data_IF_636391236241
#
_entry.id   IF_636391236241
#
_cell.length_a   1.000
_cell.length_b   1.000
_cell.length_c   1.000
_cell.angle_alpha   90.00
_cell.angle_beta   90.00
_cell.angle_gamma   90.00
#
_symmetry.space_group_name_H-M   'P 1'
#
loop_
_entity.id
_entity.type
_entity.pdbx_description
1 polymer ?
#
# COMPACT_ATOMS: atom_id res chain seq x y z
N UNK A 1 74.56 6.76 -43.27
CA UNK A 1 73.26 6.13 -43.52
C UNK A 1 72.77 6.14 -42.53
N UNK A 2 71.50 6.81 -42.05
CA UNK A 2 70.40 6.14 -41.78
C UNK A 2 70.19 4.77 -41.35
N UNK A 3 69.17 4.36 -40.50
CA UNK A 3 67.71 4.70 -40.15
C UNK A 3 67.26 4.28 -38.88
N UNK A 4 66.52 5.37 -38.40
CA UNK A 4 65.21 5.22 -37.32
C UNK A 4 65.59 4.46 -35.73
N UNK A 5 65.01 5.43 -35.23
CA UNK A 5 64.40 5.13 -33.96
C UNK A 5 63.13 4.93 -33.73
N UNK A 6 62.27 4.10 -33.60
CA UNK A 6 61.25 4.13 -33.14
C UNK A 6 61.05 3.61 -31.84
N UNK A 7 60.01 4.79 -31.18
CA UNK A 7 60.17 4.99 -29.71
C UNK A 7 58.98 4.55 -29.62
N UNK A 8 58.38 2.86 -29.41
CA UNK A 8 56.90 2.59 -29.00
C UNK A 8 56.11 3.16 -27.93
N UNK A 9 56.00 4.39 -27.45
CA UNK A 9 55.52 5.22 -25.90
C UNK A 9 54.16 4.13 -25.84
N UNK A 10 54.04 3.01 -24.97
CA UNK A 10 52.98 2.40 -24.47
C UNK A 10 51.96 2.76 -23.42
N UNK A 11 51.40 3.84 -23.33
CA UNK A 11 50.60 5.02 -22.39
C UNK A 11 49.69 3.70 -22.36
N UNK A 12 49.99 3.06 -21.58
CA UNK A 12 48.99 1.87 -20.42
C UNK A 12 48.34 3.04 -19.20
N UNK A 13 46.93 3.59 -19.85
CA UNK A 13 45.73 4.38 -19.61
C UNK A 13 45.25 3.34 -18.30
N UNK A 14 46.28 3.19 -17.19
CA UNK A 14 45.01 2.98 -15.57
C UNK A 14 43.81 4.15 -15.32
N UNK A 15 42.85 3.20 -16.07
CA UNK A 15 41.71 3.98 -15.55
C UNK A 15 41.59 3.14 -14.03
N UNK A 16 41.94 4.18 -13.47
CA UNK A 16 41.45 4.25 -11.87
C UNK A 16 39.69 4.17 -12.22
N UNK A 17 39.17 2.93 -11.54
CA UNK A 17 37.50 2.98 -11.36
C UNK A 17 37.84 2.87 -10.12
N UNK A 18 37.31 4.55 -9.11
CA UNK A 18 36.84 4.67 -8.55
C UNK A 18 35.62 4.02 -8.10
N UNK A 19 35.97 2.91 -7.20
CA UNK A 19 34.93 2.19 -6.57
C UNK A 19 34.02 3.49 -5.37
N UNK A 20 32.95 4.17 -6.58
CA UNK A 20 32.07 4.54 -5.67
C UNK A 20 31.30 3.96 -4.52
N UNK A 21 31.51 3.53 -3.45
CA UNK A 21 31.11 2.66 -2.43
C UNK A 21 29.52 3.35 -2.51
N UNK A 22 28.68 2.54 -2.54
CA UNK A 22 27.47 2.99 -2.73
C UNK A 22 27.16 3.66 -1.23
N UNK A 23 26.13 4.13 -0.51
CA UNK A 23 26.39 4.47 0.73
C UNK A 23 25.57 3.16 1.58
N UNK A 24 26.34 2.91 2.46
CA UNK A 24 26.12 1.68 3.22
C UNK A 24 24.42 1.67 3.79
N UNK A 25 23.84 0.66 3.48
CA UNK A 25 22.68 1.16 3.62
C UNK A 25 22.40 0.69 5.04
N UNK A 26 22.28 1.50 6.12
CA UNK A 26 22.48 0.90 7.23
C UNK A 26 21.38 -0.36 7.68
N UNK A 27 21.62 -1.48 8.11
CA UNK A 27 20.71 -2.15 8.71
C UNK A 27 20.62 -1.75 10.00
N UNK A 28 19.05 -1.30 10.20
CA UNK A 28 18.95 -1.15 11.83
C UNK A 28 17.93 -2.24 12.29
N UNK A 29 18.48 -2.07 13.53
CA UNK A 29 17.89 -3.31 14.52
C UNK A 29 16.05 -2.52 14.60
N UNK A 30 15.05 -3.83 13.94
CA UNK A 30 14.04 -3.35 13.64
C UNK A 30 13.46 -4.28 14.97
N UNK A 31 12.86 -3.41 15.94
CA UNK A 31 12.26 -4.29 16.93
C UNK A 31 10.51 -3.94 16.93
N UNK A 32 10.20 -5.53 17.43
CA UNK A 32 8.51 -5.06 16.85
C UNK A 32 7.77 -6.39 17.87
N UNK A 33 6.48 -6.48 17.46
CA UNK A 33 5.99 -7.20 18.08
C UNK A 33 4.94 -7.79 17.20
N UNK A 34 4.12 -9.06 17.31
CA UNK A 34 3.16 -9.57 16.61
C UNK A 34 2.18 -9.87 17.91
N UNK A 35 0.87 -8.94 16.97
CA UNK A 35 -0.33 -9.10 17.80
C UNK A 35 -1.61 -9.97 17.04
N UNK A 36 -2.64 -10.24 17.49
CA UNK A 36 -3.75 -10.81 16.67
C UNK A 36 -4.65 -9.70 16.75
N UNK A 37 -6.23 -10.03 16.57
CA UNK A 37 -6.96 -8.75 15.80
C UNK A 37 -7.86 -8.18 17.22
N UNK A 38 -7.61 -9.02 18.19
CA UNK A 38 -7.82 -8.24 19.47
C UNK A 38 -6.87 -8.08 20.52
N UNK A 39 -4.89 -7.99 19.84
CA UNK A 39 -4.30 -7.09 20.46
C UNK A 39 -3.64 -8.09 21.29
N UNK A 40 -3.85 -9.53 21.31
CA UNK A 40 -3.03 -10.69 22.09
C UNK A 40 -1.91 -10.80 21.36
N UNK A 41 -0.83 -10.76 22.58
CA UNK A 41 0.63 -10.81 21.64
C UNK A 41 0.56 -12.35 21.27
N UNK A 42 1.30 -12.91 19.84
CA UNK A 42 1.39 -14.25 19.62
C UNK A 42 2.89 -14.28 19.67
N UNK A 43 2.86 -15.57 20.16
CA UNK A 43 4.30 -16.11 20.66
C UNK A 43 4.55 -16.98 19.76
N UNK A 44 5.84 -17.92 18.85
CA UNK A 44 6.19 -18.70 18.01
C UNK A 44 6.08 -18.75 17.06
N UNK A 45 5.87 -17.00 16.54
CA UNK A 45 5.74 -16.59 15.01
C UNK A 45 7.37 -16.55 14.93
N UNK A 46 7.53 -17.21 13.54
CA UNK A 46 8.94 -17.27 12.81
C UNK A 46 8.83 -15.65 11.99
N UNK A 47 9.22 -15.19 12.36
CA UNK A 47 9.84 -13.38 11.72
C UNK A 47 10.99 -13.94 10.65
N UNK A 48 10.79 -13.48 9.47
CA UNK A 48 11.71 -14.03 8.31
C UNK A 48 12.21 -12.88 7.17
N UNK A 49 13.18 -12.33 6.83
CA UNK A 49 13.28 -11.28 5.63
C UNK A 49 13.92 -12.32 4.59
N UNK A 50 13.41 -12.01 3.77
CA UNK A 50 13.94 -13.13 2.39
C UNK A 50 15.36 -13.05 2.06
N UNK A 51 16.17 -13.85 2.23
CA UNK A 51 17.72 -13.26 2.74
C UNK A 51 18.42 -13.14 3.57
N UNK A 52 17.47 -12.49 4.31
CA UNK A 52 17.90 -11.78 5.42
C UNK A 52 17.84 -12.58 6.58
N UNK A 53 18.10 -11.81 7.99
CA UNK A 53 17.93 -11.68 9.17
C UNK A 53 16.34 -12.57 9.48
N UNK A 54 16.67 -13.33 10.59
CA UNK A 54 15.27 -14.31 10.96
C UNK A 54 15.22 -14.05 12.84
N UNK A 55 13.81 -14.48 13.24
CA UNK A 55 13.66 -14.37 14.62
C UNK A 55 12.52 -14.93 15.02
N UNK A 56 11.90 -15.21 16.48
CA UNK A 56 11.24 -15.56 16.64
C UNK A 56 10.64 -14.84 17.48
N UNK A 57 9.04 -15.17 17.96
CA UNK A 57 8.66 -13.92 18.65
C UNK A 57 8.64 -14.80 19.95
N UNK A 58 8.71 -13.83 21.13
CA UNK A 58 8.67 -14.25 22.55
C UNK A 58 7.38 -14.57 22.66
N UNK A 59 7.32 -14.63 24.26
CA UNK A 59 6.18 -14.89 24.74
C UNK A 59 4.92 -13.70 25.29
N UNK A 60 5.62 -12.72 24.93
CA UNK A 60 5.05 -10.99 24.35
C UNK A 60 4.96 -10.95 23.07
N UNK A 61 5.38 -11.41 22.57
CA UNK A 61 4.77 -11.59 20.86
C UNK A 61 6.20 -10.66 19.93
N UNK A 62 7.11 -10.32 20.86
CA UNK A 62 7.95 -9.47 20.36
C UNK A 62 9.40 -10.10 19.51
N UNK A 63 9.53 -9.22 18.64
CA UNK A 63 10.99 -9.82 18.52
C UNK A 63 11.97 -9.18 17.68
N UNK A 64 13.09 -9.31 17.01
CA UNK A 64 14.17 -8.35 16.90
C UNK A 64 14.51 -8.88 15.41
N UNK A 65 14.81 -8.25 14.63
CA UNK A 65 15.57 -7.95 12.83
C UNK A 65 16.50 -6.86 12.82
N UNK A 66 17.18 -7.85 11.99
CA UNK A 66 18.16 -6.57 11.25
C UNK A 66 17.36 -6.12 9.83
N UNK A 67 16.69 -5.13 10.05
CA UNK A 67 16.19 -4.64 8.31
C UNK A 67 16.65 -3.25 7.79
N UNK A 68 16.00 -3.24 6.66
CA UNK A 68 16.19 -1.99 6.06
C UNK A 68 15.10 -1.98 5.73
N UNK A 69 14.94 0.03 5.44
CA UNK A 69 13.41 0.18 4.83
C UNK A 69 13.41 0.05 3.40
N UNK A 70 12.23 -1.08 3.06
CA UNK A 70 11.94 -1.82 1.96
C UNK A 70 11.92 -3.21 1.73
N UNK A 71 12.78 -3.76 2.90
CA UNK A 71 12.75 -5.55 3.07
C UNK A 71 11.15 -6.09 3.16
N UNK A 72 11.54 -7.15 2.63
CA UNK A 72 10.15 -7.59 2.90
C UNK A 72 10.21 -8.85 4.21
N UNK A 73 9.22 -8.21 4.82
CA UNK A 73 9.57 -9.32 5.93
C UNK A 73 8.06 -10.28 5.60
N UNK A 74 8.64 -11.64 6.25
CA UNK A 74 7.54 -12.56 6.47
C UNK A 74 7.05 -13.39 7.46
N UNK A 75 5.66 -13.07 8.36
CA UNK A 75 5.79 -14.27 8.90
C UNK A 75 5.36 -15.84 9.00
N UNK A 76 5.94 -16.55 9.57
CA UNK A 76 5.45 -17.99 9.71
C UNK A 76 5.09 -18.46 10.94
N UNK A 77 3.96 -19.83 11.00
CA UNK A 77 3.49 -20.28 11.93
C UNK A 77 3.28 -21.87 11.07
N UNK A 78 4.18 -22.55 12.43
CA UNK A 78 4.55 -24.52 11.73
C UNK A 78 4.04 -24.44 10.52
N UNK A 79 5.31 -23.52 9.80
CA UNK A 79 6.07 -23.58 8.55
C UNK A 79 4.91 -23.12 7.45
N UNK A 80 4.02 -22.37 7.40
CA UNK A 80 3.05 -22.33 6.64
C UNK A 80 3.07 -20.33 6.86
N UNK A 81 3.28 -19.72 5.66
CA UNK A 81 2.97 -18.27 6.00
C UNK A 81 1.66 -17.42 6.00
N UNK A 82 1.90 -17.49 7.21
CA UNK A 82 0.55 -16.40 7.59
C UNK A 82 0.61 -14.94 7.20
N UNK A 83 1.44 -14.30 7.09
CA UNK A 83 1.69 -12.91 6.63
C UNK A 83 2.67 -12.23 6.11
N UNK A 84 2.66 -11.20 5.05
CA UNK A 84 3.71 -10.55 4.65
C UNK A 84 3.89 -8.78 4.40
N UNK A 85 5.00 -8.02 4.73
CA UNK A 85 4.51 -6.55 4.88
C UNK A 85 6.17 -6.22 4.29
N UNK A 86 6.13 -5.35 3.67
CA UNK A 86 7.48 -4.57 3.56
C UNK A 86 7.45 -3.47 4.75
N UNK A 87 8.78 -3.71 5.41
CA UNK A 87 9.75 -2.69 6.39
C UNK A 87 9.74 -1.31 6.39
N UNK A 88 8.84 -0.18 6.21
CA UNK A 88 8.68 0.96 6.27
C UNK A 88 9.42 2.28 6.98
N UNK A 89 10.25 1.28 8.57
CA UNK A 89 11.17 2.30 9.32
C UNK A 89 10.08 2.20 10.69
N UNK A 90 9.20 1.78 10.36
CA UNK A 90 7.79 2.04 11.55
C UNK A 90 8.55 0.67 12.84
N UNK A 91 8.10 1.32 14.35
CA UNK A 91 8.35 0.55 15.68
C UNK A 91 7.54 -0.51 15.90
N UNK A 92 5.98 -0.38 15.22
CA UNK A 92 4.52 -0.68 15.43
C UNK A 92 4.17 -1.83 14.61
N UNK A 93 4.55 -3.17 13.99
CA UNK A 93 3.56 -3.68 13.36
C UNK A 93 2.28 -4.47 14.21
N UNK A 94 1.47 -4.47 13.56
CA UNK A 94 0.01 -5.12 13.95
C UNK A 94 -0.43 -6.42 13.18
N UNK A 95 -0.48 -7.53 12.93
CA UNK A 95 -0.75 -8.84 12.17
C UNK A 95 -2.26 -9.32 12.42
N UNK A 96 -3.01 -9.74 11.22
CA UNK A 96 -3.85 -10.03 11.67
C UNK A 96 -4.00 -11.64 11.10
N UNK A 97 -4.12 -12.63 12.50
CA UNK A 97 -3.44 -14.04 12.52
C UNK A 97 -4.74 -14.86 11.55
N UNK A 98 -4.94 -15.16 10.74
CA UNK A 98 -5.74 -15.61 9.91
C UNK A 98 -5.92 -17.32 9.78
N UNK A 99 -5.26 -17.87 10.37
CA UNK A 99 -5.21 -19.28 10.64
C UNK A 99 -5.68 -19.68 12.01
N UNK A 100 -5.25 -19.09 13.04
CA UNK A 100 -6.24 -19.16 14.38
C UNK A 100 -7.89 -18.50 14.58
N UNK A 101 -8.31 -17.64 13.30
CA UNK A 101 -9.43 -17.41 13.56
C UNK A 101 -9.74 -18.21 12.45
N UNK A 102 -9.80 -18.90 11.31
CA UNK A 102 -10.29 -20.45 10.20
C UNK A 102 -10.42 -21.49 11.46
N UNK A 103 -9.52 -21.52 11.79
CA UNK A 103 -9.35 -23.11 12.70
C UNK A 103 -10.69 -22.87 14.25
N UNK A 104 -10.88 -21.82 14.30
CA UNK A 104 -11.84 -21.38 15.76
C UNK A 104 -13.58 -21.80 15.33
N UNK A 105 -13.62 -21.73 13.91
CA UNK A 105 -15.04 -21.81 13.77
C UNK A 105 -15.38 -22.79 13.05
N UNK A 106 -14.79 -24.23 13.04
CA UNK A 106 -15.30 -25.38 12.41
C UNK A 106 -17.11 -25.78 12.90
N UNK A 107 -17.77 -24.79 12.83
CA UNK A 107 -19.50 -25.36 13.18
C UNK A 107 -20.09 -24.17 13.11
N UNK A 108 -20.41 -24.13 11.39
CA UNK A 108 -21.52 -23.59 11.04
C UNK A 108 -21.80 -24.26 9.19
N UNK A 109 -22.00 -26.00 9.32
CA UNK A 109 -22.11 -26.52 8.06
C UNK A 109 -23.74 -26.54 8.13
N UNK A 110 -24.38 -25.15 8.44
CA UNK A 110 -26.25 -25.06 8.07
C UNK A 110 -27.13 -23.66 7.67
N UNK A 111 -27.08 -24.20 6.43
CA UNK A 111 -27.98 -23.34 5.49
C UNK A 111 -26.97 -21.73 4.74
N UNK A 112 -26.56 -22.04 3.94
CA UNK A 112 -25.84 -21.21 3.24
C UNK A 112 -26.05 -21.57 1.55
N UNK A 113 -26.71 -22.65 1.08
CA UNK A 113 -26.61 -23.05 -0.13
C UNK A 113 -27.55 -22.65 -0.93
N UNK A 114 -28.63 -21.31 -0.68
CA UNK A 114 -29.02 -20.89 -1.26
C UNK A 114 -29.03 -19.24 -1.41
N UNK A 115 -28.37 -18.66 -1.06
CA UNK A 115 -28.19 -17.56 -1.33
C UNK A 115 -27.76 -17.00 -2.85
N UNK A 116 -28.34 -15.89 -3.65
CA UNK A 116 -27.98 -15.76 -4.45
C UNK A 116 -26.29 -15.06 -4.36
N UNK A 117 -25.79 -15.06 -5.71
CA UNK A 117 -24.20 -14.16 -5.98
C UNK A 117 -24.38 -12.89 -5.37
N UNK A 118 -25.47 -12.22 -5.71
CA UNK A 118 -25.30 -10.76 -4.89
C UNK A 118 -25.60 -10.16 -3.70
N UNK A 119 -26.28 -11.11 -2.80
CA UNK A 119 -26.33 -11.51 -1.76
C UNK A 119 -25.16 -11.73 -0.84
N UNK A 120 -24.50 -12.45 -1.23
CA UNK A 120 -23.17 -12.57 -1.05
C UNK A 120 -22.12 -11.97 -1.03
N UNK A 121 -21.90 -11.23 -2.08
CA UNK A 121 -20.88 -9.93 -2.61
C UNK A 121 -21.26 -8.91 -1.54
N UNK A 122 -22.57 -9.11 -1.63
CA UNK A 122 -22.57 -7.41 -0.57
C UNK A 122 -22.94 -7.63 0.81
N UNK A 123 -23.11 -9.16 1.28
CA UNK A 123 -22.50 -9.07 2.68
C UNK A 123 -21.05 -9.25 2.69
N UNK A 124 -20.39 -9.44 2.04
CA UNK A 124 -18.45 -10.23 1.63
C UNK A 124 -18.14 -8.21 1.82
N UNK A 125 -19.00 -7.10 1.29
CA UNK A 125 -18.43 -5.96 1.20
C UNK A 125 -19.30 -5.13 2.42
N UNK A 126 -20.12 -5.44 3.25
CA UNK A 126 -20.42 -4.64 4.23
C UNK A 126 -19.38 -5.01 5.56
N UNK A 127 -18.57 -6.42 5.32
CA UNK A 127 -18.05 -6.87 6.25
C UNK A 127 -16.12 -6.23 6.17
N UNK A 128 -16.12 -5.75 4.48
CA UNK A 128 -14.25 -5.95 4.78
C UNK A 128 -13.81 -5.14 5.49
N UNK A 129 -14.41 -3.90 6.42
CA UNK A 129 -13.53 -3.45 7.01
C UNK A 129 -13.70 -4.11 8.78
N UNK A 130 -14.61 -4.23 9.17
CA UNK A 130 -14.50 -5.18 10.42
C UNK A 130 -14.41 -6.52 10.77
N UNK A 131 -14.51 -7.11 9.53
CA UNK A 131 -14.29 -8.75 9.72
C UNK A 131 -13.86 -9.04 8.51
N UNK A 132 -12.57 -9.16 7.92
CA UNK A 132 -11.87 -9.05 6.52
C UNK A 132 -11.93 -10.69 6.53
N UNK A 133 -11.54 -11.31 7.63
CA UNK A 133 -11.69 -12.62 7.43
C UNK A 133 -13.02 -13.20 7.21
N UNK A 134 -14.02 -13.15 7.61
CA UNK A 134 -15.58 -13.23 7.79
C UNK A 134 -15.26 -13.45 5.98
N UNK A 135 -15.01 -11.96 5.49
CA UNK A 135 -15.31 -11.70 4.03
C UNK A 135 -14.47 -12.69 2.95
N UNK A 136 -13.46 -13.08 3.50
CA UNK A 136 -12.75 -14.23 2.98
C UNK A 136 -13.85 -15.48 2.73
N UNK A 137 -14.59 -16.20 3.40
CA UNK A 137 -15.19 -16.91 3.35
C UNK A 137 -16.42 -16.67 2.21
N UNK A 138 -16.92 -15.61 2.65
CA UNK A 138 -18.32 -15.09 1.88
C UNK A 138 -17.40 -15.46 0.30
N UNK A 139 -16.58 -14.63 0.44
CA UNK A 139 -16.06 -14.93 -1.47
C UNK A 139 -15.72 -15.94 -2.12
N UNK A 140 -15.25 -16.70 -1.39
CA UNK A 140 -14.83 -18.42 -1.81
C UNK A 140 -16.12 -18.92 -1.94
N UNK A 141 -17.35 -19.05 -1.41
CA UNK A 141 -18.58 -19.39 -1.57
C UNK A 141 -19.22 -18.81 -2.26
N UNK A 142 -18.89 -17.32 -3.11
CA UNK A 142 -19.35 -16.80 -4.15
C UNK A 142 -18.51 -17.26 -5.45
N UNK A 143 -17.35 -17.15 -5.13
CA UNK A 143 -16.36 -17.97 -6.46
C UNK A 143 -16.99 -19.41 -6.82
N UNK A 144 -17.89 -20.24 -5.72
CA UNK A 144 -18.19 -21.50 -5.91
C UNK A 144 -19.75 -21.61 -6.95
N UNK A 145 -20.14 -20.54 -6.63
CA UNK A 145 -21.39 -20.44 -6.66
C UNK A 145 -21.97 -19.74 -8.19
N UNK A 146 -20.74 -19.41 -9.09
CA UNK A 146 -20.61 -18.84 -10.42
C UNK A 146 -19.64 -19.23 -11.54
N UNK A 147 -20.04 -19.05 -12.29
CA UNK A 147 -19.51 -19.90 -13.81
C UNK A 147 -18.83 -18.49 -14.53
N UNK A 148 -20.34 -17.34 -14.25
CA UNK A 148 -19.76 -15.92 -15.31
C UNK A 148 -18.77 -14.91 -14.69
N UNK A 149 -18.11 -14.84 -15.87
CA UNK A 149 -16.19 -13.93 -16.22
C UNK A 149 -16.57 -12.91 -15.12
N UNK A 150 -17.56 -12.14 -15.47
CA UNK A 150 -17.59 -10.84 -14.94
C UNK A 150 -17.93 -10.89 -13.02
N UNK A 151 -19.03 -11.78 -13.01
CA UNK A 151 -18.88 -12.25 -11.43
C UNK A 151 -18.02 -12.61 -10.68
N UNK A 152 -17.27 -13.53 -11.22
CA UNK A 152 -16.04 -13.97 -11.18
C UNK A 152 -14.86 -12.88 -10.58
N UNK A 153 -14.47 -12.10 -11.56
CA UNK A 153 -13.94 -11.20 -11.75
C UNK A 153 -14.30 -9.94 -10.47
N UNK A 154 -15.40 -9.96 -10.07
CA UNK A 154 -15.79 -9.12 -8.83
C UNK A 154 -15.79 -10.03 -7.74
N UNK A 155 -15.63 -11.07 -7.36
CA UNK A 155 -15.40 -11.68 -6.58
C UNK A 155 -14.43 -11.35 -6.02
N UNK A 156 -13.11 -11.80 -6.94
CA UNK A 156 -11.98 -11.34 -6.69
C UNK A 156 -11.27 -9.88 -6.04
N UNK A 157 -12.62 -8.58 -7.06
CA UNK A 157 -12.20 -7.59 -6.24
C UNK A 157 -12.15 -7.91 -4.80
N UNK A 158 -13.62 -7.81 -4.58
CA UNK A 158 -13.71 -8.31 -3.24
C UNK A 158 -12.83 -8.79 -2.12
N UNK A 159 -12.24 -9.43 -2.77
CA UNK A 159 -11.30 -10.64 -2.01
C UNK A 159 -9.91 -9.76 -1.62
N UNK A 160 -9.46 -9.50 -3.22
CA UNK A 160 -8.23 -8.36 -3.11
C UNK A 160 -8.81 -6.91 -2.18
N UNK A 161 -9.77 -6.65 -1.90
CA UNK A 161 -10.29 -5.81 -1.20
C UNK A 161 -9.99 -6.12 0.54
N UNK A 162 -10.62 -7.05 0.90
CA UNK A 162 -10.29 -8.23 2.27
C UNK A 162 -8.70 -8.00 2.46
N UNK A 163 -8.00 -8.63 1.72
CA UNK A 163 -6.50 -8.80 2.20
C UNK A 163 -6.16 -7.68 1.75
N UNK A 164 -6.37 -6.48 1.41
CA UNK A 164 -5.81 -5.23 1.14
C UNK A 164 -5.79 -4.54 2.97
N UNK A 165 -7.15 -4.86 3.48
CA UNK A 165 -7.54 -4.09 5.08
C UNK A 165 -6.81 -5.19 5.77
N UNK A 166 -6.24 -6.43 5.74
CA UNK A 166 -5.61 -7.33 6.25
C UNK A 166 -3.86 -7.02 6.35
N UNK A 167 -3.38 -5.97 5.55
CA UNK A 167 -2.23 -6.08 5.18
C UNK A 167 -1.79 -7.29 4.56
N UNK A 168 -1.88 -7.93 4.09
CA UNK A 168 -1.65 -8.83 2.97
C UNK A 168 -1.84 -8.17 1.73
N UNK A 169 -0.44 -7.39 0.98
CA UNK A 169 -0.22 -6.46 -0.06
C UNK A 169 0.04 -7.27 -1.51
N UNK A 170 0.91 -8.45 -0.94
CA UNK A 170 1.05 -9.31 -2.18
C UNK A 170 -0.44 -10.45 -2.74
N UNK A 171 -1.10 -10.96 -1.27
CA UNK A 171 -2.83 -11.38 -2.17
C UNK A 171 -3.40 -10.57 -2.28
N UNK A 172 -3.14 -9.43 -2.34
CA UNK A 172 -4.52 -8.32 -2.22
C UNK A 172 -4.07 -7.75 -4.09
N UNK A 173 -2.85 -7.77 -4.31
CA UNK A 173 -2.09 -7.51 -5.32
C UNK A 173 -2.66 -8.52 -6.68
N UNK A 174 -2.20 -10.04 -6.05
CA UNK A 174 -2.30 -11.06 -7.36
C UNK A 174 -3.70 -11.30 -7.23
N UNK A 175 -4.86 -10.72 -6.34
CA UNK A 175 -6.56 -10.81 -6.33
C UNK A 175 -6.90 -9.48 -7.49
N UNK A 176 -6.39 -8.59 -7.00
CA UNK A 176 -6.48 -7.21 -8.34
C UNK A 176 -6.36 -7.60 -9.56
N UNK A 177 -5.04 -8.64 -9.95
CA UNK A 177 -4.96 -8.60 -11.11
C UNK A 177 -5.59 -9.53 -11.91
N UNK A 178 -6.32 -10.38 -11.45
CA UNK A 178 -7.61 -11.12 -11.76
C UNK A 178 -8.37 -10.53 -12.46
N UNK A 179 -8.78 -10.07 -10.90
CA UNK A 179 -10.06 -9.13 -11.04
C UNK A 179 -9.82 -8.26 -12.60
N UNK A 180 -8.73 -7.32 -12.81
CA UNK A 180 -8.27 -6.39 -13.71
C UNK A 180 -8.14 -7.28 -15.20
N UNK A 181 -7.95 -8.44 -15.46
CA UNK A 181 -8.35 -8.85 -16.57
C UNK A 181 -9.63 -9.11 -17.17
N UNK A 182 -10.86 -9.20 -16.51
CA UNK A 182 -11.88 -8.89 -16.84
C UNK A 182 -12.62 -7.38 -16.76
N UNK A 183 -12.04 -6.78 -15.78
CA UNK A 183 -12.70 -5.48 -15.38
C UNK A 183 -11.67 -4.03 -15.73
N UNK A 184 -10.78 -4.17 -16.79
CA UNK A 184 -9.84 -3.56 -17.07
C UNK A 184 -10.06 -1.91 -17.39
N UNK A 185 -11.46 -1.50 -17.70
CA UNK A 185 -12.36 -0.16 -18.07
C UNK A 185 -12.81 0.08 -16.38
N UNK A 186 -12.81 -0.33 -15.54
CA UNK A 186 -13.19 0.03 -14.31
C UNK A 186 -12.32 0.95 -13.61
N UNK A 187 -12.33 2.15 -13.74
CA UNK A 187 -10.95 3.38 -13.28
C UNK A 187 -11.53 3.04 -11.80
N UNK A 188 -12.32 2.55 -10.73
CA UNK A 188 -12.50 1.96 -9.50
C UNK A 188 -11.32 1.01 -9.10
N UNK A 189 -11.59 0.04 -9.81
CA UNK A 189 -10.74 -1.10 -9.70
C UNK A 189 -9.30 -0.74 -10.35
N UNK A 190 -8.68 -0.30 -11.08
CA UNK A 190 -7.68 0.74 -11.48
C UNK A 190 -6.63 1.19 -10.33
N UNK A 191 -7.56 2.32 -9.67
CA UNK A 191 -7.10 2.45 -8.39
C UNK A 191 -6.94 1.99 -7.51
N UNK A 192 -7.65 0.98 -6.84
CA UNK A 192 -7.85 0.25 -6.03
C UNK A 192 -6.03 -0.74 -5.94
N UNK A 193 -5.50 -1.49 -7.18
CA UNK A 193 -4.80 -2.39 -7.87
C UNK A 193 -3.41 -1.24 -8.04
N UNK A 194 -3.93 0.12 -8.46
CA UNK A 194 -2.38 0.60 -7.71
C UNK A 194 -2.61 1.10 -7.02
N UNK A 195 -3.00 1.04 -5.84
CA UNK A 195 -2.39 1.21 -4.66
C UNK A 195 -2.00 0.19 -3.97
N UNK A 196 -2.24 -1.02 -3.94
CA UNK A 196 -2.38 -2.26 -3.86
C UNK A 196 -0.60 -2.54 -4.64
N UNK A 197 -0.31 -2.51 -5.85
CA UNK A 197 0.95 -2.34 -6.17
C UNK A 197 2.11 -1.45 -5.43
N UNK A 198 1.73 0.08 -5.29
CA UNK A 198 2.51 0.76 -4.17
C UNK A 198 2.89 0.22 -2.92
N UNK A 199 1.60 -0.59 -2.27
CA UNK A 199 2.05 -1.03 -1.22
C UNK A 199 2.83 -2.66 -0.86
N UNK A 200 2.55 -2.84 -2.47
CA UNK A 200 3.90 -4.40 -2.13
C UNK A 200 5.12 -4.02 -2.95
N UNK A 201 5.46 -2.41 -3.15
CA UNK A 201 6.73 -2.28 -3.65
C UNK A 201 6.93 -2.50 -5.28
N UNK A 202 5.74 -2.25 -5.92
CA UNK A 202 5.65 -2.66 -7.41
C UNK A 202 5.35 -1.55 -7.83
N UNK A 203 6.31 -0.38 -7.31
CA UNK A 203 6.14 1.23 -7.57
C UNK A 203 6.41 1.70 -8.94
N UNK A 204 6.66 0.97 -10.08
CA UNK A 204 6.72 0.93 -11.95
C UNK A 204 5.49 0.59 -12.14
N UNK A 205 4.86 -0.31 -11.44
CA UNK A 205 3.42 -0.69 -12.02
C UNK A 205 2.26 0.46 -11.66
N UNK A 206 2.64 0.61 -10.49
CA UNK A 206 1.96 1.49 -9.69
C UNK A 206 1.61 2.96 -10.25
N UNK A 207 2.96 3.29 -10.95
CA UNK A 207 2.82 4.49 -11.34
C UNK A 207 2.43 4.22 -12.50
N UNK A 208 2.43 3.61 -13.68
CA UNK A 208 1.58 3.56 -14.57
C UNK A 208 0.76 3.64 -14.76
N UNK A 209 0.17 2.79 -13.63
CA UNK A 209 -1.62 2.86 -13.91
C UNK A 209 -1.91 3.78 -13.46
N UNK A 210 -1.29 5.11 -12.43
CA UNK A 210 -1.82 6.32 -11.81
C UNK A 210 -1.54 7.35 -12.75
N UNK A 211 -0.49 6.76 -13.75
CA UNK A 211 -0.64 8.24 -15.08
C UNK A 211 -2.06 7.53 -16.28
N UNK A 212 -2.17 6.07 -16.49
CA UNK A 212 -3.32 5.59 -17.08
C UNK A 212 -4.36 6.07 -16.89
N UNK A 213 -4.73 6.43 -15.32
CA UNK A 213 -5.91 7.24 -14.85
C UNK A 213 -6.01 8.64 -15.43
N UNK A 214 -4.99 9.01 -15.35
CA UNK A 214 -5.12 10.17 -15.68
C UNK A 214 -5.81 10.95 -16.97
N UNK A 215 -5.34 9.72 -18.06
CA UNK A 215 -5.47 9.84 -19.28
C UNK A 215 -6.67 9.41 -20.04
N UNK A 216 -7.26 8.97 -18.72
CA UNK A 216 -8.90 8.50 -19.18
C UNK A 216 -10.04 9.37 -19.06
N UNK A 217 -10.59 9.07 -20.20
CA UNK A 217 -11.83 10.48 -20.19
C UNK A 217 -13.07 9.84 -19.58
N UNK A 218 -13.43 8.82 -18.88
CA UNK A 218 -14.25 8.45 -17.92
C UNK A 218 -13.61 8.84 -16.80
N UNK A 219 -12.55 9.29 -16.26
CA UNK A 219 -12.21 9.39 -14.99
C UNK A 219 -12.91 10.86 -14.56
N UNK A 220 -13.27 10.72 -13.00
CA UNK A 220 -14.44 11.08 -12.37
C UNK A 220 -13.33 12.41 -11.41
N UNK A 221 -13.52 13.77 -11.30
CA UNK A 221 -12.34 14.46 -10.40
C UNK A 221 -11.99 14.11 -9.32
N UNK A 222 -12.96 12.75 -8.73
CA UNK A 222 -12.37 12.59 -7.15
C UNK A 222 -11.44 11.43 -7.33
N UNK A 223 -11.73 10.35 -8.57
CA UNK A 223 -10.66 9.53 -9.02
C UNK A 223 -9.42 10.13 -9.38
N UNK A 224 -9.14 11.30 -10.11
CA UNK A 224 -8.14 12.22 -10.12
C UNK A 224 -7.24 12.53 -9.58
N UNK A 225 -7.90 13.04 -8.48
CA UNK A 225 -7.84 13.49 -7.45
C UNK A 225 -6.41 12.37 -6.49
N UNK A 226 -7.37 11.07 -6.12
CA UNK A 226 -6.70 10.15 -6.05
C UNK A 226 -5.37 9.67 -6.64
N UNK A 227 -5.51 9.52 -7.77
CA UNK A 227 -4.28 9.08 -8.68
C UNK A 227 -2.92 10.13 -8.87
N UNK A 228 -3.73 11.52 -8.65
CA UNK A 228 -2.37 12.51 -8.41
C UNK A 228 -1.73 12.11 -6.69
N UNK A 229 -2.61 12.04 -6.15
CA UNK A 229 -2.20 11.29 -4.64
C UNK A 229 -1.08 10.27 -4.22
N UNK A 230 -0.98 9.07 -5.31
CA UNK A 230 -0.85 8.49 -5.37
C UNK A 230 0.86 8.63 -6.27
N UNK A 231 1.12 9.42 -7.37
CA UNK A 231 1.85 9.88 -8.16
C UNK A 231 2.71 10.72 -7.01
N UNK A 232 1.94 11.81 -6.04
CA UNK A 232 3.00 12.46 -5.43
C UNK A 232 3.69 11.37 -4.39
N UNK A 233 2.81 10.51 -3.92
CA UNK A 233 3.27 9.50 -2.62
C UNK A 233 4.37 8.46 -3.34
N UNK A 234 4.73 8.44 -4.41
CA UNK A 234 5.92 7.77 -5.43
C UNK A 234 6.87 8.81 -5.50
N UNK A 235 6.55 9.91 -6.15
CA UNK A 235 7.45 10.92 -5.82
C UNK A 235 8.03 11.24 -4.94
N UNK A 236 7.41 11.78 -3.85
CA UNK A 236 8.38 11.49 -2.25
C UNK A 236 9.20 10.56 -2.27
N UNK A 237 8.80 9.23 -2.52
CA UNK A 237 9.76 8.08 -2.21
C UNK A 237 10.75 8.04 -3.14
N UNK A 238 11.01 8.29 -4.41
CA UNK A 238 11.65 8.53 -5.26
C UNK A 238 12.70 10.14 -4.84
N UNK A 239 12.39 10.67 -3.54
CA UNK A 239 13.18 11.92 -3.14
C UNK A 239 12.88 12.90 -4.12
N UNK A 240 12.16 13.17 -5.60
CA UNK A 240 11.04 14.21 -6.15
C UNK A 240 10.60 14.83 -5.68
N UNK A 241 10.87 15.26 -4.49
CA UNK A 241 9.91 16.77 -3.75
C UNK A 241 9.37 17.32 -4.55
N UNK A 242 9.86 18.05 -5.67
CA UNK A 242 9.00 18.78 -6.32
C UNK A 242 8.04 18.27 -6.87
N UNK A 243 8.48 16.95 -7.53
CA UNK A 243 7.30 16.21 -8.66
C UNK A 243 6.26 16.60 -7.55
N UNK A 244 6.38 15.61 -6.44
CA UNK A 244 5.35 15.51 -5.32
C UNK A 244 4.49 16.68 -4.98
N UNK A 245 5.35 17.77 -4.93
CA UNK A 245 4.41 19.47 -4.63
C UNK A 245 3.54 19.90 -5.92
N UNK A 246 3.82 19.44 -7.05
CA UNK A 246 3.34 20.03 -8.46
C UNK A 246 1.77 19.10 -8.14
N UNK A 247 2.37 17.62 -8.45
CA UNK A 247 1.17 16.32 -8.17
C UNK A 247 -0.51 17.11 -7.15
N UNK A 248 0.41 17.48 -5.98
CA UNK A 248 -0.42 17.63 -4.43
C UNK A 248 -1.27 18.62 -5.05
N UNK A 249 -0.52 19.96 -5.28
CA UNK A 249 -1.08 20.90 -5.89
C UNK A 249 -2.21 21.49 -6.85
N UNK A 250 -1.66 20.49 -8.26
CA UNK A 250 -2.57 19.93 -8.91
C UNK A 250 -3.86 19.12 -8.46
N UNK A 251 -3.66 18.39 -7.63
CA UNK A 251 -4.78 17.51 -6.57
C UNK A 251 -6.20 18.68 -5.80
N UNK A 252 -4.88 19.34 -4.91
CA UNK A 252 -6.04 20.38 -4.42
C UNK A 252 -6.66 21.21 -4.96
N UNK A 253 -6.09 22.14 -6.51
CA UNK A 253 -6.94 22.77 -7.32
C UNK A 253 -8.03 22.07 -7.87
N UNK A 254 -7.64 20.94 -8.14
CA UNK A 254 -9.17 19.82 -8.30
C UNK A 254 -9.88 19.63 -7.16
N UNK A 255 -9.43 19.74 -6.31
CA UNK A 255 -10.90 19.49 -4.66
C UNK A 255 -11.31 20.76 -4.43
N UNK A 256 -10.32 21.91 -4.50
CA UNK A 256 -10.97 23.04 -4.45
C UNK A 256 -12.35 23.44 -5.79
N UNK A 257 -12.10 23.34 -7.07
CA UNK A 257 -12.59 23.74 -8.01
C UNK A 257 -13.90 22.69 -7.37
N UNK A 258 -14.32 21.37 -7.19
CA UNK A 258 -15.07 20.37 -7.14
C UNK A 258 -15.76 20.22 -5.69
N UNK A 259 -15.33 21.41 -4.83
CA UNK A 259 -15.85 21.38 -3.32
C UNK A 259 -15.51 20.12 -2.11
N UNK A 260 -14.66 19.36 -2.72
CA UNK A 260 -14.50 18.34 -2.37
C UNK A 260 -13.41 18.12 -0.77
N UNK A 261 -14.30 18.88 0.12
CA UNK A 261 -14.27 19.59 1.67
C UNK A 261 -13.28 17.91 2.69
N UNK A 262 -13.36 16.66 2.31
CA UNK A 262 -12.05 15.70 2.99
C UNK A 262 -10.82 15.86 2.70
N UNK A 263 -10.99 15.93 0.85
CA UNK A 263 -9.83 16.01 0.17
C UNK A 263 -8.76 17.18 0.33
N UNK A 264 -9.62 18.74 0.76
CA UNK A 264 -8.63 20.06 0.57
C UNK A 264 -7.68 19.64 2.20
N UNK A 265 -8.49 19.11 3.00
CA UNK A 265 -7.90 18.91 4.23
C UNK A 265 -6.77 17.79 4.54
N UNK A 266 -7.01 16.54 3.61
CA UNK A 266 -5.84 16.04 3.49
C UNK A 266 -4.74 16.28 2.39
N UNK A 267 -5.31 17.04 1.68
CA UNK A 267 -4.20 17.47 0.71
C UNK A 267 -3.20 18.74 1.22
N UNK A 268 -3.50 19.68 1.79
CA UNK A 268 -3.21 20.38 2.95
C UNK A 268 -2.02 19.94 3.66
N UNK A 269 -2.42 18.52 4.12
CA UNK A 269 -1.63 18.32 4.92
C UNK A 269 -0.33 17.13 4.39
N UNK A 270 -0.71 16.99 3.47
CA UNK A 270 0.77 16.02 2.49
C UNK A 270 1.23 16.94 2.17
N UNK A 271 0.93 18.41 1.66
CA UNK A 271 1.42 19.50 1.11
C UNK A 271 2.53 20.19 2.08
N UNK A 272 2.16 20.13 3.09
CA UNK A 272 3.19 20.59 4.31
C UNK A 272 4.03 19.73 4.55
N UNK A 273 3.81 18.34 5.07
CA UNK A 273 4.81 17.15 4.83
C UNK A 273 5.65 17.56 3.87
N UNK A 274 5.86 17.49 2.46
CA UNK A 274 6.55 17.31 1.35
C UNK A 274 7.51 18.74 1.35
N UNK A 275 6.86 19.37 1.87
CA UNK A 275 7.33 20.80 1.93
C UNK A 275 8.59 21.04 3.14
N UNK A 276 8.20 20.82 4.33
CA UNK A 276 8.95 20.57 4.97
C UNK A 276 9.95 19.77 4.80
N UNK A 277 9.88 18.60 4.19
CA UNK A 277 11.02 18.10 4.04
C UNK A 277 12.00 18.75 2.78
N UNK A 278 11.13 19.18 2.17
CA UNK A 278 12.21 19.90 1.35
C UNK A 278 13.09 21.32 1.82
N UNK A 279 12.68 21.55 3.43
CA UNK A 279 13.14 22.86 3.78
C UNK A 279 12.59 24.02 3.77
N UNK A 280 11.52 24.53 3.12
CA UNK A 280 9.91 25.28 2.93
C UNK A 280 9.59 25.68 3.98
N UNK A 281 9.89 25.69 5.35
CA UNK A 281 8.95 26.09 6.30
C UNK A 281 8.41 27.20 6.50
N UNK A 282 8.07 27.73 5.78
CA UNK A 282 7.20 28.82 5.38
C UNK A 282 5.98 28.07 4.70
N UNK A 283 6.53 27.78 3.45
CA UNK A 283 4.93 27.37 3.12
C UNK A 283 4.29 26.44 3.49
N UNK A 284 5.41 25.23 4.20
CA UNK A 284 4.61 24.24 5.02
C UNK A 284 4.19 24.83 6.36
N UNK A 285 4.19 25.49 7.08
CA UNK A 285 2.96 26.21 7.93
C UNK A 285 1.76 26.67 7.39
N UNK A 286 1.94 27.63 6.03
CA UNK A 286 0.79 28.14 5.62
C UNK A 286 -0.29 26.98 5.27
N UNK A 287 0.15 25.79 4.46
CA UNK A 287 -0.69 24.83 3.93
C UNK A 287 -0.92 24.02 5.73
N UNK A 288 -0.28 24.41 6.56
CA UNK A 288 -1.21 23.70 8.11
C UNK A 288 -1.80 23.99 8.46
N UNK A 289 -1.38 25.67 8.54
CA UNK A 289 -2.70 26.80 8.74
C UNK A 289 -3.89 26.79 7.81
N UNK A 290 -3.88 26.01 6.74
CA UNK A 290 -5.19 26.05 6.04
C UNK A 290 -5.77 25.12 6.05
N UNK A 291 -4.87 23.75 6.42
CA UNK A 291 -6.05 22.32 6.75
C UNK A 291 -6.07 22.46 8.48
N UNK A 292 -5.89 23.40 9.24
CA UNK A 292 -6.62 23.66 10.45
C UNK A 292 -7.99 24.22 10.21
N UNK A 293 -7.55 25.23 9.45
CA UNK A 293 -9.10 26.16 8.88
C UNK A 293 -10.26 24.88 8.39
N UNK A 294 -9.91 24.49 7.65
CA UNK A 294 -10.30 23.24 6.64
C UNK A 294 -11.25 22.26 7.66
N UNK A 295 -10.55 21.81 8.50
CA UNK A 295 -11.13 20.92 9.66
C UNK A 295 -12.00 21.89 10.74
N UNK A 296 -11.99 23.17 10.97
CA UNK A 296 -12.54 23.36 11.55
C UNK A 296 -14.04 23.99 10.84
N UNK A 297 -14.25 23.79 9.45
CA UNK A 297 -15.24 24.32 8.61
C UNK A 297 -15.88 23.04 8.69
N UNK A 298 -15.55 21.71 8.30
CA UNK A 298 -15.80 20.08 8.37
C UNK A 298 -16.75 20.07 10.01
N UNK A 299 -15.93 20.42 10.76
CA UNK A 299 -16.30 19.59 12.44
C UNK A 299 -17.90 20.92 12.59
N UNK A 300 -17.97 22.15 12.07
CA UNK A 300 -18.89 23.24 12.12
C UNK A 300 -20.10 21.91 11.23
N UNK A 301 -19.97 21.63 10.11
CA UNK A 301 -20.57 20.93 8.87
C UNK A 301 -21.49 19.99 9.62
N UNK A 302 -20.39 18.87 10.40
CA UNK A 302 -20.55 17.62 11.11
C UNK A 302 -21.84 17.75 11.95
N UNK A 303 -21.48 18.37 12.67
CA UNK A 303 -22.39 19.27 14.17
C UNK A 303 -24.14 19.30 13.69
N UNK A 304 -24.18 20.47 12.29
CA UNK A 304 -24.87 20.69 11.97
C UNK A 304 -25.59 19.67 11.23
N UNK A 305 -24.85 18.60 10.69
CA UNK A 305 -25.40 17.28 10.42
C UNK A 305 -26.26 16.00 10.94
N UNK A 306 -25.87 16.87 12.39
CA UNK A 306 -25.97 15.24 13.65
C UNK A 306 -27.54 16.04 14.35
N UNK A 307 -27.60 17.58 14.08
CA UNK A 307 -28.41 17.99 15.12
C UNK A 307 -30.45 17.50 13.76
N UNK A 308 -30.23 17.74 12.44
CA UNK A 308 -30.83 17.62 11.29
C UNK A 308 -31.58 15.77 11.21
#
# INVERSE_FOLDING_TARGET
MKLKFILLFFIISMQVYSQQESPKQQHHIYTDYVEDDQGKRLQGITVKILGGDQDVTNYNGKFSLRAKIGDRVTLYRDGEKINSFIYDGSSNYQVQDLLEEMDNKVSSNKTIEQLSYQVVLDSAKYYIKKKPVKTIQFVEQALHATSNKKKTAKAYEVLADAFYELKQFDLAQSNYVTAYETLSSDISLKLKFAKAYYKNSYYNKSKLLFMSILTDKKVTPFQKINALEGLASLSKRENKKKEAISYLQQALKLAEKHNITPKTTKLNTKLAEVLSLQGDLNKSNIYINNSIASAKKESKKKAISQTL
#
